data_IF_334686480466
#
_entry.id   IF_334686480466
#
_cell.length_a   1.000
_cell.length_b   1.000
_cell.length_c   1.000
_cell.angle_alpha   90.00
_cell.angle_beta   90.00
_cell.angle_gamma   90.00
#
_symmetry.space_group_name_H-M   'P 1'
#
loop_
_entity.id
_entity.type
_entity.pdbx_description
1 polymer ?
#
# COMPACT_ATOMS: atom_id res chain seq x y z
N UNK A 1 11.84 19.65 -13.97
CA UNK A 1 11.96 18.65 -13.61
C UNK A 1 11.12 17.83 -13.46
N UNK A 2 11.46 16.52 -14.59
CA UNK A 2 10.63 15.71 -14.39
C UNK A 2 11.34 14.62 -13.77
N UNK A 3 11.07 14.16 -12.47
CA UNK A 3 11.71 13.44 -11.41
C UNK A 3 10.58 12.26 -11.64
N UNK A 4 11.15 11.64 -12.50
CA UNK A 4 10.38 9.76 -13.00
C UNK A 4 10.27 9.29 -11.50
N UNK A 5 9.17 9.04 -10.82
CA UNK A 5 9.25 8.18 -9.88
C UNK A 5 9.30 6.64 -10.05
N UNK A 6 10.15 6.18 -9.67
CA UNK A 6 10.71 4.78 -9.89
C UNK A 6 9.49 3.74 -9.23
N UNK A 7 8.80 4.00 -9.08
CA UNK A 7 7.36 3.60 -8.37
C UNK A 7 6.51 3.84 -8.75
N UNK A 8 5.36 3.54 -9.28
CA UNK A 8 3.84 3.95 -9.70
C UNK A 8 2.43 2.95 -9.07
N UNK A 9 1.80 3.83 -8.69
CA UNK A 9 0.58 2.80 -8.50
C UNK A 9 0.11 1.66 -9.79
N UNK A 10 -0.18 0.93 -9.77
CA UNK A 10 -0.99 0.23 -10.71
C UNK A 10 -2.54 0.49 -10.87
N UNK A 11 -3.10 1.40 -11.51
CA UNK A 11 -3.86 1.77 -11.71
C UNK A 11 -5.03 0.78 -12.36
N UNK A 12 -4.42 -0.19 -13.02
CA UNK A 12 -5.07 -1.18 -14.17
C UNK A 12 -5.75 -2.77 -12.78
N UNK A 13 -4.94 -2.17 -11.43
CA UNK A 13 -5.24 -3.47 -10.26
C UNK A 13 -6.16 -3.09 -10.38
N UNK A 14 -7.91 -4.07 -10.67
CA UNK A 14 -9.00 -4.27 -9.90
C UNK A 14 -9.18 -4.35 -8.60
N UNK A 15 -7.95 -4.54 -7.67
CA UNK A 15 -8.20 -4.86 -6.35
C UNK A 15 -7.92 -3.87 -5.35
N UNK A 16 -7.39 -2.63 -6.21
CA UNK A 16 -7.08 -1.16 -5.39
C UNK A 16 -7.93 -0.32 -5.68
N UNK A 17 -9.21 -0.86 -5.83
CA UNK A 17 -10.17 0.15 -6.44
C UNK A 17 -11.29 -0.46 -6.47
N UNK A 18 -12.60 0.29 -5.92
CA UNK A 18 -14.26 -0.11 -6.03
C UNK A 18 -14.95 1.00 -7.01
N UNK A 19 -15.74 0.56 -7.16
CA UNK A 19 -17.00 1.28 -7.83
C UNK A 19 -17.96 1.54 -6.89
N UNK A 20 -18.20 2.22 -6.36
CA UNK A 20 -19.07 2.89 -5.09
C UNK A 20 -20.11 3.48 -6.07
N UNK A 21 -21.68 3.58 -5.44
CA UNK A 21 -23.08 4.17 -5.68
C UNK A 21 -23.21 5.19 -4.77
N UNK A 22 -23.75 6.18 -4.97
CA UNK A 22 -24.09 6.88 -4.11
C UNK A 22 -25.31 8.26 -4.75
N UNK A 23 -25.86 8.95 -3.75
CA UNK A 23 -26.57 10.06 -4.48
C UNK A 23 -25.47 11.28 -3.77
N UNK A 24 -25.98 12.76 -4.20
CA UNK A 24 -25.29 13.91 -3.84
C UNK A 24 -26.25 14.67 -2.99
N UNK A 25 -25.65 15.39 -2.55
CA UNK A 25 -25.94 16.72 -2.01
C UNK A 25 -27.23 17.25 -2.57
N UNK A 26 -28.05 17.27 -3.56
CA UNK A 26 -29.04 17.62 -4.09
C UNK A 26 -30.33 15.93 -4.74
N UNK A 27 -29.46 14.82 -4.20
CA UNK A 27 -29.97 13.68 -4.51
C UNK A 27 -29.89 13.50 -5.48
N UNK A 28 -28.99 13.62 -6.42
CA UNK A 28 -28.68 13.25 -7.87
C UNK A 28 -27.88 11.82 -7.97
N UNK A 29 -28.30 10.57 -8.30
CA UNK A 29 -27.17 9.32 -8.59
C UNK A 29 -25.91 9.71 -9.02
N UNK A 30 -24.82 9.55 -8.32
CA UNK A 30 -23.44 9.40 -8.74
C UNK A 30 -22.66 7.55 -8.66
N UNK A 31 -21.84 7.53 -9.50
CA UNK A 31 -20.82 6.68 -9.64
C UNK A 31 -19.26 7.38 -9.37
N UNK A 32 -18.89 6.52 -8.55
CA UNK A 32 -17.17 6.58 -8.50
C UNK A 32 -16.38 5.39 -8.18
N UNK A 33 -15.00 5.58 -8.57
CA UNK A 33 -14.11 4.48 -8.28
C UNK A 33 -13.30 5.29 -6.92
N UNK A 34 -13.37 4.64 -5.74
CA UNK A 34 -12.82 4.86 -4.95
C UNK A 34 -11.70 4.11 -4.60
N UNK A 35 -10.39 4.16 -3.75
CA UNK A 35 -9.04 3.65 -3.39
C UNK A 35 -9.80 2.91 -2.23
N UNK A 36 -9.27 1.10 -2.51
CA UNK A 36 -9.62 0.59 -1.13
C UNK A 36 -8.42 0.58 -0.24
N UNK A 37 -8.98 0.71 0.93
CA UNK A 37 -7.71 -0.03 2.12
C UNK A 37 -8.07 -1.35 2.34
N UNK A 38 -6.53 -1.61 2.73
CA UNK A 38 -6.80 -2.73 3.65
C UNK A 38 -5.38 -3.00 4.41
N UNK A 39 -5.83 -3.56 5.65
CA UNK A 39 -4.66 -4.29 6.94
C UNK A 39 -3.65 -4.95 5.64
N UNK A 40 -2.09 -4.31 6.14
CA UNK A 40 -1.24 -5.06 6.14
C UNK A 40 -0.15 -5.35 7.44
N UNK A 41 -0.40 -6.08 7.35
CA UNK A 41 0.43 -7.00 8.90
C UNK A 41 2.07 -7.33 8.40
N UNK A 42 3.21 -6.28 8.94
CA UNK A 42 4.45 -6.55 8.64
C UNK A 42 5.00 -7.56 9.95
N UNK A 43 6.04 -8.31 9.42
CA UNK A 43 6.83 -9.37 9.88
C UNK A 43 8.49 -8.78 9.74
N UNK A 44 9.06 -9.27 10.57
CA UNK A 44 10.41 -8.99 11.06
C UNK A 44 11.21 -10.41 11.28
N UNK A 45 11.41 -11.48 10.88
CA UNK A 45 12.14 -12.78 11.29
C UNK A 45 11.32 -13.74 12.32
N UNK A 46 9.66 -13.68 11.33
CA UNK A 46 8.51 -14.32 12.38
C UNK A 46 8.10 -12.94 13.54
N UNK A 47 8.86 -12.11 14.03
CA UNK A 47 8.18 -11.01 14.87
C UNK A 47 6.99 -10.03 14.02
N UNK A 48 6.20 -10.58 14.61
CA UNK A 48 5.00 -9.33 13.95
C UNK A 48 5.31 -7.62 14.62
N UNK A 49 5.58 -6.89 13.51
CA UNK A 49 5.72 -5.46 14.09
C UNK A 49 4.61 -4.40 14.12
N UNK A 50 3.77 -4.51 13.23
CA UNK A 50 2.83 -3.59 12.87
C UNK A 50 1.86 -4.08 11.72
N UNK A 51 0.68 -3.73 12.20
CA UNK A 51 -0.80 -4.21 11.38
C UNK A 51 -1.25 -2.44 10.82
N UNK A 52 -1.05 -2.49 9.52
CA UNK A 52 -1.70 -0.76 9.20
C UNK A 52 -2.59 -1.00 8.02
N UNK A 53 -3.67 -0.23 7.71
CA UNK A 53 -4.11 0.06 6.64
C UNK A 53 -3.22 0.77 5.51
N UNK A 54 -3.25 0.15 4.26
CA UNK A 54 -2.27 0.43 2.87
C UNK A 54 -3.50 0.04 1.97
N UNK A 55 -3.05 0.79 1.08
CA UNK A 55 -3.60 0.42 -0.05
C UNK A 55 -3.17 -0.69 -1.00
N UNK A 56 -2.27 -1.64 -0.69
CA UNK A 56 -2.14 -2.56 -0.95
C UNK A 56 -1.30 -2.98 -2.62
N UNK A 57 -0.70 -1.79 -2.96
CA UNK A 57 -0.25 -2.26 -4.32
C UNK A 57 0.87 -2.76 -4.58
N UNK A 58 2.53 -2.22 -3.54
CA UNK A 58 3.38 -2.65 -3.57
C UNK A 58 3.81 -3.01 -1.98
N UNK A 59 2.96 -4.14 -1.35
CA UNK A 59 3.57 -4.32 -0.10
C UNK A 59 4.43 -4.88 0.42
N UNK A 60 5.30 -5.53 -0.27
CA UNK A 60 6.73 -6.22 0.01
C UNK A 60 7.62 -4.22 0.00
N UNK A 61 7.38 -3.57 -0.65
CA UNK A 61 8.15 -2.36 -0.86
C UNK A 61 7.78 -1.26 0.23
N UNK A 62 6.85 -1.18 0.56
CA UNK A 62 5.97 -0.84 1.84
C UNK A 62 6.80 -1.21 3.10
N UNK A 63 6.55 -2.62 3.12
CA UNK A 63 7.07 -3.57 4.28
C UNK A 63 8.68 -2.91 4.49
N UNK A 64 9.30 -3.02 3.64
CA UNK A 64 11.11 -2.79 3.79
C UNK A 64 11.20 -1.20 3.72
N UNK A 65 10.55 -0.27 3.27
CA UNK A 65 10.22 0.96 3.36
C UNK A 65 10.04 1.46 4.85
N UNK A 66 8.81 0.84 5.24
CA UNK A 66 8.62 0.83 6.76
C UNK A 66 9.83 0.30 7.68
N UNK A 67 10.03 -0.30 7.71
CA UNK A 67 10.91 -1.50 8.37
C UNK A 67 12.54 -0.54 8.48
N UNK A 68 12.94 -0.23 7.23
CA UNK A 68 14.17 1.06 7.18
C UNK A 68 13.56 2.78 7.77
N UNK A 69 12.49 2.80 7.79
CA UNK A 69 12.24 4.11 8.30
C UNK A 69 12.01 4.22 9.72
N UNK A 70 11.42 3.32 10.32
CA UNK A 70 11.75 2.74 12.10
C UNK A 70 13.18 2.10 12.30
N UNK A 71 14.06 2.45 11.55
CA UNK A 71 15.35 1.84 12.33
C UNK A 71 15.13 -0.23 12.39
N UNK A 72 14.73 -0.15 11.82
CA UNK A 72 14.95 -1.96 12.03
C UNK A 72 15.76 -2.59 11.08
N UNK A 73 15.72 -1.95 9.71
CA UNK A 73 17.08 -2.49 8.74
C UNK A 73 17.68 -1.43 8.70
N UNK A 74 18.43 -1.58 8.46
CA UNK A 74 20.13 -0.81 8.09
C UNK A 74 20.05 -0.68 6.55
N UNK A 75 20.89 0.28 6.04
CA UNK A 75 21.43 -0.16 4.41
C UNK A 75 22.61 -1.24 4.03
N UNK A 76 22.77 -1.61 5.62
CA UNK A 76 24.25 -2.61 5.49
C UNK A 76 23.50 -3.88 6.05
N UNK A 77 22.46 -4.25 6.03
CA UNK A 77 21.64 -4.91 6.50
C UNK A 77 21.31 -6.02 4.79
N UNK A 78 21.12 -7.54 4.22
CA UNK A 78 21.00 -8.12 3.69
C UNK A 78 20.01 -8.69 3.56
N UNK A 79 18.84 -8.45 3.17
CA UNK A 79 17.36 -9.15 3.17
C UNK A 79 18.01 -10.65 2.34
N UNK A 80 17.52 -11.94 2.83
CA UNK A 80 17.73 -12.99 2.38
C UNK A 80 16.36 -13.04 1.65
N UNK A 81 14.99 -12.99 2.22
CA UNK A 81 14.03 -13.29 1.44
C UNK A 81 12.86 -12.64 2.23
N UNK A 82 11.93 -11.92 0.83
CA UNK A 82 10.47 -11.35 1.41
C UNK A 82 9.17 -12.73 0.81
N UNK A 83 8.27 -12.63 2.06
CA UNK A 83 6.99 -13.77 1.38
C UNK A 83 6.12 -12.56 1.56
N UNK A 84 5.19 -12.83 0.46
CA UNK A 84 3.39 -12.12 0.87
C UNK A 84 2.51 -13.21 0.73
#
# INVERSE_FOLDING_TARGET
MNKTLSVKPDINDQRLIKEVKGLDESGNFFRQNVVMERPLTIFLNSQEVVTSMTVGDHAEWMAIGFLVNQGMLSNNDNIISVDL
#
